data_IF_580901138999
#
_entry.id   IF_580901138999
#
_cell.length_a   1.000
_cell.length_b   1.000
_cell.length_c   1.000
_cell.angle_alpha   90.00
_cell.angle_beta   90.00
_cell.angle_gamma   90.00
#
_symmetry.space_group_name_H-M   'P 1'
#
loop_
_entity.id
_entity.type
_entity.pdbx_description
1 polymer ?
#
# COMPACT_ATOMS: atom_id res chain seq x y z
N UNK A 1 24.96 -29.97 47.59
CA UNK A 1 25.64 -29.48 46.28
C UNK A 1 24.62 -29.77 45.43
N UNK A 2 24.10 -29.31 44.43
CA UNK A 2 23.35 -29.19 43.61
C UNK A 2 23.78 -28.54 42.21
N UNK A 3 24.27 -28.91 41.23
CA UNK A 3 25.12 -28.85 40.28
C UNK A 3 23.87 -27.79 39.15
N UNK A 4 24.31 -26.46 38.80
CA UNK A 4 23.99 -25.68 37.80
C UNK A 4 24.62 -26.00 36.36
N UNK A 5 23.47 -26.99 35.71
CA UNK A 5 23.26 -26.45 34.33
C UNK A 5 23.78 -25.32 33.81
N UNK A 6 24.74 -25.39 33.14
CA UNK A 6 25.05 -23.84 32.26
C UNK A 6 24.49 -23.91 30.78
N UNK A 7 23.57 -23.11 30.63
CA UNK A 7 22.52 -24.23 29.23
C UNK A 7 23.76 -22.61 29.11
N UNK A 8 25.01 -22.49 28.17
CA UNK A 8 25.71 -21.51 27.29
C UNK A 8 25.24 -22.35 25.61
N UNK A 9 25.07 -21.28 24.96
CA UNK A 9 24.83 -21.41 23.26
C UNK A 9 23.28 -21.65 22.82
N UNK A 10 23.13 -20.28 23.53
CA UNK A 10 21.48 -19.99 22.00
C UNK A 10 22.57 -19.17 21.06
N UNK A 11 23.28 -19.56 20.08
CA UNK A 11 23.42 -18.63 18.93
C UNK A 11 22.44 -17.54 18.81
N UNK A 12 22.53 -16.42 19.02
CA UNK A 12 21.73 -14.99 18.67
C UNK A 12 21.39 -15.59 17.00
N UNK A 13 20.88 -15.80 16.33
CA UNK A 13 20.73 -15.64 15.05
C UNK A 13 20.20 -14.18 15.01
N UNK A 14 21.05 -13.38 14.28
CA UNK A 14 21.13 -12.19 13.80
C UNK A 14 20.17 -12.31 12.64
N UNK A 15 18.91 -10.97 12.64
CA UNK A 15 17.89 -11.14 11.48
C UNK A 15 19.23 -11.30 10.16
N UNK A 16 18.80 -12.29 9.00
CA UNK A 16 19.37 -12.04 8.07
C UNK A 16 18.73 -11.15 7.13
N UNK A 17 19.20 -9.69 7.03
CA UNK A 17 18.97 -9.06 5.95
C UNK A 17 18.30 -9.20 4.68
N UNK A 18 17.25 -8.76 4.79
CA UNK A 18 16.95 -9.62 2.87
C UNK A 18 18.17 -8.38 2.31
N UNK A 19 18.05 -9.16 1.10
CA UNK A 19 19.15 -8.58 0.34
C UNK A 19 19.25 -7.22 -0.34
N UNK A 20 20.03 -6.37 -0.17
CA UNK A 20 20.09 -4.99 0.03
C UNK A 20 19.84 -4.89 -2.05
N UNK A 21 18.68 -4.85 -2.62
CA UNK A 21 18.89 -4.70 -3.96
C UNK A 21 16.66 -4.43 -4.19
N UNK A 22 16.78 -3.24 -4.44
CA UNK A 22 15.27 -2.78 -4.87
C UNK A 22 14.33 -3.66 -5.61
N UNK A 23 14.50 -4.95 -5.26
CA UNK A 23 13.65 -6.09 -5.81
C UNK A 23 12.74 -6.88 -4.58
N UNK A 24 12.46 -6.34 -3.71
CA UNK A 24 11.28 -6.70 -2.70
C UNK A 24 9.99 -7.41 -3.18
N UNK A 25 9.85 -7.82 -4.38
CA UNK A 25 9.11 -9.06 -4.98
C UNK A 25 9.63 -10.02 -4.90
N UNK A 26 9.20 -11.40 -4.32
CA UNK A 26 9.80 -12.14 -3.70
C UNK A 26 9.46 -13.51 -5.01
N UNK A 27 8.18 -12.76 -5.69
CA UNK A 27 7.63 -13.26 -7.11
C UNK A 27 8.20 -13.16 -8.57
N UNK A 28 8.74 -12.27 -8.17
CA UNK A 28 10.11 -11.92 -9.12
C UNK A 28 11.57 -12.07 -9.52
N UNK A 29 11.31 -13.39 -8.42
CA UNK A 29 13.25 -13.56 -7.89
C UNK A 29 13.30 -14.75 -9.28
N UNK A 30 14.70 -14.86 -9.36
CA UNK A 30 15.06 -15.32 -10.30
C UNK A 30 15.65 -16.93 -9.84
N UNK A 31 15.74 -18.15 -10.21
CA UNK A 31 16.46 -18.94 -9.68
C UNK A 31 17.66 -18.66 -9.33
N UNK A 32 18.83 -17.98 -10.10
CA UNK A 32 19.71 -17.28 -9.09
C UNK A 32 19.51 -16.20 -7.98
N UNK A 33 18.80 -16.18 -8.01
CA UNK A 33 18.46 -15.37 -6.95
C UNK A 33 17.79 -15.49 -5.33
N UNK A 34 16.80 -16.85 -5.76
CA UNK A 34 16.72 -18.23 -4.90
C UNK A 34 17.85 -18.82 -4.27
N UNK A 35 18.85 -19.12 -5.37
CA UNK A 35 19.94 -19.76 -4.57
C UNK A 35 20.92 -18.94 -3.46
N UNK A 36 20.94 -17.66 -4.36
CA UNK A 36 21.57 -17.03 -3.23
C UNK A 36 21.00 -16.29 -1.90
N UNK A 37 19.98 -16.48 -2.10
CA UNK A 37 19.17 -16.29 -0.47
C UNK A 37 19.17 -17.41 0.33
N UNK A 38 19.22 -18.71 -0.75
CA UNK A 38 19.20 -19.92 0.22
C UNK A 38 20.80 -20.11 0.88
N UNK A 39 21.77 -19.39 0.20
CA UNK A 39 23.12 -19.63 0.87
C UNK A 39 23.17 -18.76 2.17
N UNK A 40 22.94 -17.22 1.95
CA UNK A 40 21.99 -16.34 3.44
C UNK A 40 21.58 -17.22 4.26
N UNK A 41 20.72 -17.99 4.41
CA UNK A 41 20.04 -18.98 5.14
C UNK A 41 21.06 -19.85 5.41
N UNK A 42 22.24 -20.37 5.16
CA UNK A 42 23.00 -21.30 5.57
C UNK A 42 22.67 -22.53 5.02
N UNK A 43 21.80 -22.52 3.57
CA UNK A 43 20.77 -23.89 3.23
C UNK A 43 21.82 -23.93 1.51
N UNK A 44 23.00 -23.68 1.23
CA UNK A 44 23.70 -23.55 0.11
C UNK A 44 23.96 -25.07 -0.80
N UNK A 45 23.43 -26.08 0.02
CA UNK A 45 23.86 -27.36 0.27
C UNK A 45 22.44 -27.61 -1.20
N UNK A 46 21.53 -27.45 -0.88
CA UNK A 46 20.24 -27.35 -1.71
C UNK A 46 20.25 -26.50 -2.65
N UNK A 47 20.52 -25.27 -2.79
CA UNK A 47 20.34 -24.42 -4.01
C UNK A 47 20.84 -24.95 -5.24
N UNK A 48 21.74 -25.56 -5.88
CA UNK A 48 21.67 -26.26 -6.87
C UNK A 48 20.58 -27.50 -7.51
N UNK A 49 20.25 -27.61 -6.27
CA UNK A 49 18.74 -28.77 -6.68
C UNK A 49 17.72 -27.40 -6.92
N UNK A 50 17.46 -26.61 -6.15
CA UNK A 50 16.46 -25.27 -6.95
C UNK A 50 16.81 -24.93 -7.94
N UNK A 51 18.04 -24.64 -8.46
CA UNK A 51 18.06 -24.25 -9.59
C UNK A 51 18.24 -25.10 -11.07
N UNK A 52 18.16 -26.53 -10.64
CA UNK A 52 18.23 -27.90 -11.58
C UNK A 52 16.61 -28.11 -11.79
N UNK A 53 15.62 -27.70 -10.99
CA UNK A 53 14.24 -27.67 -11.06
C UNK A 53 13.52 -26.32 -11.21
N UNK A 54 14.21 -25.59 -11.70
CA UNK A 54 14.25 -23.92 -11.89
C UNK A 54 13.13 -23.41 -10.88
N UNK A 55 13.22 -23.78 -9.81
CA UNK A 55 12.67 -23.16 -8.61
C UNK A 55 12.66 -21.30 -8.32
N UNK A 56 12.02 -20.73 -9.21
CA UNK A 56 11.77 -19.14 -9.12
C UNK A 56 11.08 -18.86 -8.15
N UNK A 57 10.70 -17.44 -7.56
CA UNK A 57 10.37 -16.98 -6.24
C UNK A 57 8.81 -17.65 -6.52
N UNK A 58 8.51 -16.84 -7.61
CA UNK A 58 6.42 -17.78 -7.41
C UNK A 58 6.34 -18.99 -7.36
N UNK A 59 7.02 -19.79 -7.79
CA UNK A 59 7.27 -21.39 -6.89
C UNK A 59 7.39 -21.27 -5.47
N UNK A 60 8.58 -20.83 -4.97
CA UNK A 60 8.34 -20.68 -3.46
C UNK A 60 7.45 -20.84 -2.54
N UNK A 61 6.08 -20.12 -3.04
CA UNK A 61 4.97 -20.09 -2.28
C UNK A 61 4.04 -21.51 -1.88
N UNK A 62 4.56 -22.16 -3.29
CA UNK A 62 3.94 -24.03 -3.50
C UNK A 62 4.41 -24.71 -2.99
N UNK A 63 5.91 -24.37 -2.46
CA UNK A 63 6.46 -25.48 -2.13
C UNK A 63 6.28 -25.73 -0.63
N UNK A 64 5.69 -27.00 -0.99
CA UNK A 64 5.59 -28.13 0.26
C UNK A 64 6.74 -28.86 0.93
N UNK A 65 6.30 -29.38 2.00
CA UNK A 65 7.78 -30.17 3.23
C UNK A 65 7.71 -31.53 2.38
N UNK A 66 6.67 -32.11 1.11
CA UNK A 66 6.53 -32.96 0.46
C UNK A 66 8.01 -32.69 -0.81
N UNK A 67 7.74 -31.78 -1.13
CA UNK A 67 8.54 -31.33 -2.43
C UNK A 67 10.14 -31.18 -1.65
N UNK A 68 10.34 -30.48 -0.68
CA UNK A 68 11.36 -30.24 -0.54
C UNK A 68 12.33 -31.90 0.16
N UNK A 69 11.29 -32.77 0.46
CA UNK A 69 11.63 -34.12 0.74
C UNK A 69 12.21 -35.12 -0.53
N UNK A 70 11.18 -34.73 -1.44
CA UNK A 70 11.87 -35.33 -2.67
C UNK A 70 12.99 -34.77 -3.70
N UNK A 71 13.26 -33.24 -2.97
CA UNK A 71 14.12 -32.82 -3.52
C UNK A 71 15.23 -33.35 -2.93
N UNK A 72 15.21 -34.31 -1.72
CA UNK A 72 16.56 -34.60 -0.85
C UNK A 72 17.12 -34.08 0.03
N UNK A 73 15.97 -32.79 0.60
CA UNK A 73 16.41 -32.43 1.80
C UNK A 73 15.95 -33.15 3.20
N UNK A 74 16.74 -33.78 3.70
CA UNK A 74 16.75 -35.32 4.64
C UNK A 74 16.18 -34.44 6.36
N UNK A 75 16.59 -33.46 6.49
CA UNK A 75 16.80 -33.02 7.84
C UNK A 75 15.63 -31.78 7.90
N UNK A 76 14.35 -32.50 8.78
CA UNK A 76 13.05 -31.87 9.32
C UNK A 76 13.43 -30.46 9.87
N UNK A 77 14.33 -29.88 10.14
CA UNK A 77 14.44 -28.69 10.81
C UNK A 77 15.08 -27.62 9.81
N UNK A 78 15.31 -28.20 8.72
CA UNK A 78 15.55 -27.43 7.78
C UNK A 78 14.75 -27.15 6.77
N UNK A 79 14.06 -27.97 6.30
CA UNK A 79 12.98 -27.74 6.18
C UNK A 79 12.09 -26.94 6.45
N UNK A 80 11.53 -27.40 7.59
CA UNK A 80 10.44 -26.14 8.61
C UNK A 80 11.48 -25.18 8.64
N UNK A 81 12.34 -24.54 8.59
CA UNK A 81 13.35 -23.43 8.47
C UNK A 81 12.81 -22.79 7.39
N UNK A 82 13.09 -23.38 6.06
CA UNK A 82 12.96 -23.07 4.65
C UNK A 82 12.06 -22.29 4.63
N UNK A 83 10.11 -23.56 5.18
CA UNK A 83 9.28 -22.84 4.89
C UNK A 83 8.79 -21.83 5.80
N UNK A 84 9.02 -21.65 6.77
CA UNK A 84 8.87 -20.54 7.85
C UNK A 84 9.50 -18.97 6.92
N UNK A 85 11.01 -19.34 6.74
CA UNK A 85 11.54 -17.80 6.45
C UNK A 85 10.66 -17.46 4.58
N UNK A 86 10.44 -18.49 3.84
CA UNK A 86 9.51 -18.06 3.10
C UNK A 86 8.21 -17.45 3.30
N UNK A 87 7.37 -18.25 3.57
CA UNK A 87 6.43 -17.37 4.73
C UNK A 87 6.70 -15.76 5.11
N UNK A 88 7.64 -15.70 5.88
CA UNK A 88 8.31 -14.84 6.30
C UNK A 88 8.57 -13.49 4.89
N UNK A 89 9.23 -13.78 4.40
CA UNK A 89 9.77 -12.86 2.99
C UNK A 89 8.23 -12.76 2.40
N UNK A 90 7.41 -13.27 1.53
CA UNK A 90 6.04 -13.21 1.73
C UNK A 90 5.04 -12.20 2.27
N UNK A 91 5.21 -12.67 3.67
CA UNK A 91 4.61 -11.66 5.11
C UNK A 91 5.29 -10.35 4.31
N UNK A 92 6.22 -9.53 4.27
CA UNK A 92 6.96 -8.93 4.59
C UNK A 92 6.99 -8.31 2.84
N UNK A 93 6.87 -9.23 2.03
CA UNK A 93 6.48 -8.16 0.45
C UNK A 93 5.14 -7.84 0.58
N UNK A 94 3.74 -8.27 0.91
CA UNK A 94 2.64 -8.21 0.65
C UNK A 94 2.65 -6.78 1.84
N UNK A 95 3.23 -7.26 3.07
CA UNK A 95 3.15 -5.74 3.83
C UNK A 95 3.49 -4.87 2.91
N UNK A 96 4.46 -4.83 2.38
CA UNK A 96 5.22 -3.52 1.95
C UNK A 96 4.48 -3.07 0.79
N UNK A 97 3.89 -3.60 -0.06
CA UNK A 97 2.77 -3.45 -1.16
C UNK A 97 1.34 -2.56 -0.74
N UNK A 98 0.96 -3.60 0.47
CA UNK A 98 0.42 -2.38 0.85
C UNK A 98 0.40 -1.31 1.39
N UNK A 99 1.34 -0.72 1.37
CA UNK A 99 1.61 0.68 2.38
C UNK A 99 2.48 1.50 0.85
N UNK A 100 2.62 0.74 -0.28
CA UNK A 100 2.88 1.89 -1.50
C UNK A 100 2.62 2.43 -2.07
N UNK A 101 2.75 3.80 -2.53
CA UNK A 101 1.79 4.88 -2.78
C UNK A 101 1.80 4.34 -4.47
N UNK A 102 0.37 4.25 -4.63
CA UNK A 102 -0.09 4.09 -6.31
C UNK A 102 -0.52 5.45 -6.42
N UNK A 103 -1.34 6.85 -5.90
CA UNK A 103 -1.05 7.24 -6.47
C UNK A 103 -1.38 8.53 -5.64
N UNK A 104 -1.08 10.27 -5.54
CA UNK A 104 -0.96 11.40 -4.63
C UNK A 104 -1.60 12.30 -5.40
N UNK A 105 -1.89 12.83 -4.52
CA UNK A 105 -2.41 14.22 -5.25
C UNK A 105 -2.28 15.22 -3.93
N UNK A 106 -2.88 16.83 -4.40
CA UNK A 106 -3.38 17.95 -3.46
C UNK A 106 -4.96 18.49 -4.52
N UNK A 107 -5.55 18.60 -2.97
CA UNK A 107 -6.67 19.46 -4.04
C UNK A 107 -6.53 20.41 -4.87
N UNK A 108 -7.40 20.90 -5.49
CA UNK A 108 -7.09 21.65 -6.48
C UNK A 108 -7.65 23.09 -6.08
N UNK A 109 -7.54 23.90 -5.66
CA UNK A 109 -7.44 25.58 -4.95
C UNK A 109 -8.87 26.26 -5.49
N UNK A 110 -8.95 25.79 -6.76
CA UNK A 110 -9.97 26.96 -7.57
C UNK A 110 -11.20 25.88 -8.26
N UNK A 111 -11.63 25.01 -7.08
CA UNK A 111 -12.64 24.13 -7.83
C UNK A 111 -13.96 25.13 -7.46
N UNK A 112 -14.45 26.01 -7.13
CA UNK A 112 -15.31 26.50 -6.81
C UNK A 112 -15.80 27.91 -7.70
N UNK A 113 -14.79 27.72 -8.81
CA UNK A 113 -14.52 28.86 -10.04
C UNK A 113 -14.13 30.31 -9.60
N UNK A 114 -14.68 30.87 -11.25
CA UNK A 114 -13.73 32.15 -10.60
C UNK A 114 -14.73 33.13 -9.89
N UNK A 115 -15.34 33.38 -9.06
CA UNK A 115 -15.98 33.39 -7.89
C UNK A 115 -14.83 33.52 -6.75
N UNK A 116 -14.85 32.22 -6.44
CA UNK A 116 -14.07 32.01 -5.12
C UNK A 116 -12.24 31.95 -5.54
N UNK A 117 -11.46 31.85 -7.32
CA UNK A 117 -10.63 32.48 -7.36
C UNK A 117 -10.13 33.89 -7.05
N UNK A 118 -11.09 34.96 -7.29
CA UNK A 118 -10.90 36.05 -7.03
C UNK A 118 -10.97 36.35 -5.76
N UNK A 119 -11.60 35.32 -4.89
CA UNK A 119 -11.62 35.68 -3.53
C UNK A 119 -10.40 35.68 -2.72
N UNK A 120 -10.57 34.02 -3.51
CA UNK A 120 -8.79 33.43 -2.63
C UNK A 120 -7.68 34.40 -3.00
N UNK A 121 -7.44 35.23 -4.30
CA UNK A 121 -6.24 36.04 -4.71
C UNK A 121 -6.60 37.23 -4.10
N UNK A 122 -7.81 37.54 -3.71
CA UNK A 122 -7.76 39.17 -2.92
C UNK A 122 -7.49 39.06 -1.94
N UNK A 123 -7.47 37.82 -0.79
CA UNK A 123 -7.70 37.38 0.73
C UNK A 123 -5.92 36.80 0.18
N UNK A 124 -5.08 37.21 -0.28
CA UNK A 124 -3.79 36.85 0.14
C UNK A 124 -3.75 35.06 0.17
N UNK A 125 -5.32 34.58 0.45
CA UNK A 125 -4.96 33.05 0.57
C UNK A 125 -4.23 31.91 0.10
N UNK A 126 -3.51 31.93 -1.23
CA UNK A 126 -2.42 31.00 -1.23
C UNK A 126 -1.29 31.36 -0.65
N UNK A 127 -1.12 32.85 -0.25
CA UNK A 127 0.25 33.00 0.43
C UNK A 127 0.17 32.43 1.63
N UNK A 128 -0.65 32.45 2.87
CA UNK A 128 -0.84 32.23 4.12
C UNK A 128 -1.81 31.60 5.07
N UNK A 129 -2.84 31.48 4.39
CA UNK A 129 -3.87 30.96 4.95
C UNK A 129 -4.81 29.70 4.47
N UNK A 130 -4.44 29.52 3.37
CA UNK A 130 -5.12 28.19 2.71
C UNK A 130 -4.56 27.32 2.66
N UNK A 131 -4.34 25.66 3.29
CA UNK A 131 -3.55 24.66 2.73
C UNK A 131 -5.11 23.59 2.27
N UNK A 132 -4.13 23.09 1.06
CA UNK A 132 -4.68 22.22 0.06
C UNK A 132 -5.06 20.61 1.03
N UNK A 133 -6.27 20.26 1.04
CA UNK A 133 -6.17 19.20 1.25
C UNK A 133 -5.40 18.09 0.33
N UNK A 134 -5.06 17.41 1.08
CA UNK A 134 -3.58 16.21 0.63
C UNK A 134 -4.53 14.91 0.90
N UNK A 135 -4.91 13.90 -0.72
CA UNK A 135 -5.05 12.71 -0.77
C UNK A 135 -4.12 11.68 -1.36
N UNK A 136 -3.98 10.48 -0.44
CA UNK A 136 -2.73 9.49 -0.85
C UNK A 136 -3.37 7.99 -1.08
N UNK A 137 -3.27 7.57 -2.72
CA UNK A 137 -3.78 6.42 -2.46
C UNK A 137 -2.90 5.42 -2.29
N UNK A 138 -3.04 4.02 -1.59
CA UNK A 138 -2.58 2.80 -1.65
C UNK A 138 -2.66 1.74 -1.94
N UNK A 139 -1.96 0.06 -1.86
CA UNK A 139 -2.84 -0.51 -2.62
C UNK A 139 -3.95 -1.24 -1.04
N UNK A 140 -4.10 -0.83 -0.10
CA UNK A 140 -5.18 -1.39 1.07
C UNK A 140 -5.53 0.25 1.38
N UNK A 141 -5.61 1.24 0.97
CA UNK A 141 -6.08 2.51 2.00
C UNK A 141 -6.11 3.88 1.53
N UNK A 142 -7.13 4.48 1.27
CA UNK A 142 -7.52 5.94 0.71
C UNK A 142 -7.08 6.99 1.72
N UNK A 143 -6.43 7.48 1.76
CA UNK A 143 -5.67 8.29 3.12
C UNK A 143 -5.87 9.35 3.09
N UNK A 144 -6.93 10.69 3.50
CA UNK A 144 -7.49 11.71 3.04
C UNK A 144 -6.63 12.78 4.06
N UNK A 145 -6.11 13.75 3.95
CA UNK A 145 -5.54 14.79 5.08
C UNK A 145 -6.00 16.14 4.79
N UNK A 146 -7.46 16.00 5.70
CA UNK A 146 -7.82 17.54 5.46
C UNK A 146 -7.21 18.56 6.34
N UNK A 147 -7.17 19.74 6.14
CA UNK A 147 -6.65 20.88 7.08
C UNK A 147 -8.45 21.59 7.13
N UNK A 148 -8.33 21.56 8.72
CA UNK A 148 -9.67 22.49 9.19
C UNK A 148 -9.41 23.41 9.20
N UNK A 149 -10.05 24.46 8.63
CA UNK A 149 -9.88 25.69 8.61
C UNK A 149 -11.10 25.94 9.48
N UNK A 150 -10.11 27.23 10.86
CA UNK A 150 -11.59 27.37 11.72
C UNK A 150 -11.18 29.50 11.17
N UNK A 151 -12.80 29.76 10.86
CA UNK A 151 -12.46 30.93 10.27
C UNK A 151 -13.04 31.69 11.60
N UNK A 152 -12.34 33.13 11.91
CA UNK A 152 -12.32 34.15 12.57
C UNK A 152 -12.85 35.37 11.73
N UNK A 153 -13.99 35.51 11.49
CA UNK A 153 -14.70 36.82 10.81
C UNK A 153 -14.55 36.02 9.61
N UNK A 154 -14.07 36.77 8.63
CA UNK A 154 -13.43 36.18 7.38
C UNK A 154 -12.24 35.91 6.92
N UNK A 155 -10.95 35.49 7.95
CA UNK A 155 -10.00 34.99 8.13
C UNK A 155 -10.43 33.59 8.53
N UNK A 156 -9.40 32.92 7.47
CA UNK A 156 -9.56 31.28 7.56
C UNK A 156 -8.05 30.86 8.50
N UNK A 157 -7.94 30.39 9.75
CA UNK A 157 -7.11 30.08 10.10
C UNK A 157 -6.98 27.69 10.54
N UNK A 158 -5.94 27.79 9.82
CA UNK A 158 -5.62 26.47 9.98
C UNK A 158 -4.77 26.03 11.31
N UNK A 159 -5.88 24.85 11.78
CA UNK A 159 -5.24 24.61 13.02
C UNK A 159 -5.55 23.47 13.21
N UNK A 160 -5.90 22.35 12.91
CA UNK A 160 -6.09 21.14 13.03
C UNK A 160 -5.98 20.17 11.92
N UNK A 161 -5.26 18.89 11.88
CA UNK A 161 -4.89 18.43 10.65
C UNK A 161 -6.19 17.53 10.65
N UNK A 162 -6.88 16.52 10.43
CA UNK A 162 -7.51 15.46 10.21
C UNK A 162 -7.15 14.75 8.98
N UNK A 163 -6.63 13.75 9.61
CA UNK A 163 -6.34 12.11 8.73
C UNK A 163 -7.56 11.45 8.60
N UNK A 164 -8.00 10.65 7.90
CA UNK A 164 -9.14 9.96 7.46
C UNK A 164 -8.58 9.39 6.81
N UNK A 165 -7.92 7.68 7.45
CA UNK A 165 -7.94 6.46 6.19
C UNK A 165 -9.17 5.87 6.35
N UNK A 166 -9.36 5.31 5.07
CA UNK A 166 -10.12 4.60 4.14
C UNK A 166 -10.04 3.16 3.85
N UNK A 167 -10.17 1.82 4.00
CA UNK A 167 -10.05 1.18 3.83
C UNK A 167 -10.78 0.88 2.52
N UNK A 168 -10.27 0.13 1.78
CA UNK A 168 -10.64 0.05 -0.13
C UNK A 168 -11.75 -0.97 -0.16
N UNK A 169 -11.69 -2.08 0.94
CA UNK A 169 -12.75 -2.82 1.48
C UNK A 169 -14.38 -2.31 1.54
N UNK A 170 -14.01 -1.00 2.30
CA UNK A 170 -15.81 -0.25 2.94
C UNK A 170 -15.65 0.50 1.71
N UNK A 171 -15.36 0.58 0.28
CA UNK A 171 -15.65 1.15 -0.68
C UNK A 171 -16.34 0.35 -2.02
N UNK A 172 -17.84 0.93 -2.31
CA UNK A 172 -18.55 0.61 -3.22
C UNK A 172 -18.09 0.86 -4.49
N UNK A 173 -17.49 2.26 -4.99
CA UNK A 173 -17.32 2.67 -6.12
C UNK A 173 -16.84 3.56 -6.06
N UNK A 174 -16.15 4.26 -7.53
CA UNK A 174 -15.92 5.59 -7.48
C UNK A 174 -16.36 6.27 -8.73
N UNK A 175 -16.94 7.77 -8.72
CA UNK A 175 -17.30 7.71 -9.82
C UNK A 175 -16.48 9.35 -9.75
N UNK A 176 -16.50 9.97 -11.17
CA UNK A 176 -15.57 11.47 -11.51
C UNK A 176 -16.97 11.69 -12.44
N UNK A 177 -17.35 13.40 -11.55
CA UNK A 177 -18.25 14.19 -12.81
C UNK A 177 -17.32 15.18 -12.78
N UNK A 178 -17.34 15.95 -14.36
CA UNK A 178 -16.21 17.05 -14.68
C UNK A 178 -17.73 18.32 -14.21
N UNK A 179 -17.26 19.23 -13.37
CA UNK A 179 -18.06 20.40 -13.07
C UNK A 179 -18.04 21.73 -13.99
N UNK A 180 -18.21 21.74 -15.50
CA UNK A 180 -18.11 22.97 -16.78
C UNK A 180 -18.78 23.60 -15.92
N UNK A 181 -18.56 25.05 -15.12
CA UNK A 181 -18.88 26.04 -15.44
C UNK A 181 -19.09 26.95 -15.82
N UNK A 182 -19.59 27.72 -16.66
CA UNK A 182 -20.03 28.50 -18.09
C UNK A 182 -18.64 29.83 -17.46
N UNK A 183 -18.82 30.27 -16.33
CA UNK A 183 -18.12 31.44 -16.01
C UNK A 183 -17.23 31.00 -15.12
N UNK A 184 -16.43 29.58 -15.40
CA UNK A 184 -14.87 29.21 -14.54
C UNK A 184 -13.98 30.24 -15.10
N UNK A 185 -13.90 30.57 -15.90
CA UNK A 185 -12.55 31.50 -16.09
C UNK A 185 -11.43 30.24 -16.86
N UNK A 186 -11.30 29.28 -16.66
CA UNK A 186 -10.67 28.53 -16.46
C UNK A 186 -9.99 27.59 -15.57
N UNK A 187 -11.23 28.10 -13.99
CA UNK A 187 -10.70 27.45 -12.93
C UNK A 187 -11.50 26.15 -12.78
N UNK A 188 -11.44 25.59 -13.65
CA UNK A 188 -12.15 24.17 -13.43
C UNK A 188 -11.85 22.97 -12.65
N UNK A 189 -12.29 22.34 -11.56
CA UNK A 189 -11.50 20.90 -11.33
C UNK A 189 -13.06 20.18 -11.49
N UNK A 190 -12.43 19.02 -11.40
CA UNK A 190 -13.07 17.64 -11.53
C UNK A 190 -13.30 17.04 -10.14
N UNK A 191 -14.54 17.16 -9.96
CA UNK A 191 -15.21 16.21 -8.27
C UNK A 191 -15.45 14.53 -8.22
N UNK A 192 -14.21 14.03 -7.57
CA UNK A 192 -13.97 12.55 -7.69
C UNK A 192 -15.18 11.76 -6.31
N UNK A 193 -15.95 11.72 -6.45
CA UNK A 193 -17.11 11.19 -5.80
C UNK A 193 -16.79 9.25 -5.07
N UNK A 194 -16.88 9.22 -3.47
CA UNK A 194 -16.64 7.88 -3.02
C UNK A 194 -17.69 7.44 -2.37
N UNK A 195 -18.14 6.17 -3.22
CA UNK A 195 -19.35 5.70 -2.60
C UNK A 195 -18.92 4.79 -1.51
N UNK A 196 -19.11 4.82 -0.13
CA UNK A 196 -18.67 3.96 1.08
C UNK A 196 -19.62 3.38 1.43
N UNK A 197 -19.55 2.03 1.68
CA UNK A 197 -20.39 0.91 2.12
C UNK A 197 -21.13 1.14 3.48
N UNK A 198 -22.33 1.55 3.21
CA UNK A 198 -23.62 2.11 4.39
C UNK A 198 -23.36 1.16 5.60
N UNK A 199 -22.66 -0.02 5.05
CA UNK A 199 -23.11 -0.96 6.78
C UNK A 199 -21.46 -0.81 7.50
N UNK A 200 -20.84 0.03 7.22
CA UNK A 200 -19.65 0.22 7.30
C UNK A 200 -19.18 1.42 8.82
N UNK A 201 -20.50 1.90 8.60
CA UNK A 201 -20.96 3.38 9.62
C UNK A 201 -20.10 4.06 9.23
N UNK A 202 -19.68 4.70 8.15
CA UNK A 202 -18.28 5.93 8.13
C UNK A 202 -19.33 6.77 7.59
N UNK A 203 -18.60 7.80 8.15
CA UNK A 203 -19.49 9.35 7.80
C UNK A 203 -19.21 9.24 6.05
N UNK A 204 -20.19 10.40 5.76
CA UNK A 204 -19.75 10.69 4.30
C UNK A 204 -18.26 11.44 3.72
N UNK A 205 -17.84 11.08 2.90
CA UNK A 205 -16.60 11.50 2.27
C UNK A 205 -16.93 12.55 1.43
N UNK A 206 -16.62 14.16 1.46
CA UNK A 206 -16.75 14.99 0.35
C UNK A 206 -15.87 14.98 -0.72
N UNK A 207 -16.51 15.30 -1.87
CA UNK A 207 -15.21 15.23 -3.14
C UNK A 207 -14.19 15.20 -2.80
N UNK A 208 -13.56 14.78 -3.60
CA UNK A 208 -12.20 15.11 -4.05
C UNK A 208 -12.16 15.85 -4.94
N UNK A 209 -11.42 17.13 -5.30
CA UNK A 209 -11.15 17.92 -6.47
C UNK A 209 -9.68 17.87 -6.61
N UNK A 210 -9.43 17.30 -8.46
CA UNK A 210 -8.97 16.98 -8.87
C UNK A 210 -8.41 17.98 -9.70
N UNK A 211 -7.76 17.96 -10.75
CA UNK A 211 -7.05 19.29 -11.82
C UNK A 211 -8.65 18.43 -12.73
N UNK A 212 -8.95 19.92 -13.86
CA UNK A 212 -9.67 19.70 -14.78
C UNK A 212 -9.48 18.45 -15.61
N UNK A 213 -10.07 17.83 -16.15
CA UNK A 213 -9.40 16.63 -17.14
C UNK A 213 -8.79 14.90 -16.39
N UNK A 214 -8.98 15.24 -15.21
CA UNK A 214 -7.93 13.83 -14.65
C UNK A 214 -8.94 13.47 -13.89
N UNK A 215 -10.20 13.68 -13.66
CA UNK A 215 -11.07 12.86 -12.49
C UNK A 215 -11.66 11.68 -13.01
N UNK A 216 -11.68 11.52 -14.30
CA UNK A 216 -12.20 9.96 -14.67
C UNK A 216 -10.95 8.81 -14.48
N UNK A 217 -9.72 9.53 -14.90
CA UNK A 217 -8.69 8.82 -14.62
C UNK A 217 -8.13 8.44 -13.38
N UNK A 218 -8.45 9.40 -12.13
CA UNK A 218 -8.38 8.92 -10.73
C UNK A 218 -9.49 8.14 -10.59
N UNK A 219 -10.85 8.15 -10.32
CA UNK A 219 -11.78 7.40 -10.37
C UNK A 219 -11.37 5.72 -10.92
N UNK A 220 -10.48 5.12 -12.17
CA UNK A 220 -10.30 4.53 -12.51
C UNK A 220 -8.92 4.04 -11.80
N UNK A 221 -8.03 4.51 -11.65
CA UNK A 221 -7.37 3.88 -10.79
C UNK A 221 -7.13 3.96 -9.28
N UNK A 222 -8.63 4.57 -8.52
CA UNK A 222 -8.87 4.19 -7.36
C UNK A 222 -9.54 2.71 -8.02
N UNK A 223 -10.76 2.55 -8.56
CA UNK A 223 -11.42 1.68 -8.92
C UNK A 223 -10.50 0.25 -9.10
N UNK A 224 -9.33 0.51 -9.75
CA UNK A 224 -8.41 -0.81 -9.97
C UNK A 224 -7.65 -0.99 -9.12
N UNK A 225 -7.10 -0.23 -7.86
CA UNK A 225 -6.98 -0.67 -6.56
C UNK A 225 -8.08 -1.50 -5.42
N UNK A 226 -9.46 -0.99 -5.76
CA UNK A 226 -10.45 -1.45 -4.80
C UNK A 226 -10.69 -3.01 -5.71
N UNK A 227 -10.90 -3.03 -6.77
CA UNK A 227 -10.60 -4.75 -7.67
C UNK A 227 -9.27 -5.43 -7.10
N UNK A 228 -8.44 -5.15 -6.97
CA UNK A 228 -7.05 -5.44 -6.76
C UNK A 228 -7.17 -6.18 -5.11
N UNK A 229 -7.49 -5.29 -4.52
CA UNK A 229 -7.45 -5.09 -2.62
C UNK A 229 -8.69 -6.55 -2.66
N UNK A 230 -9.75 -6.62 -3.38
CA UNK A 230 -11.00 -7.68 -3.08
C UNK A 230 -10.33 -9.08 -3.74
N UNK A 231 -9.41 -8.43 -4.68
CA UNK A 231 -8.99 -10.30 -5.26
C UNK A 231 -8.18 -10.83 -4.43
N UNK A 232 -7.18 -10.09 -3.85
CA UNK A 232 -6.60 -10.17 -2.73
C UNK A 232 -7.06 -10.81 -1.28
N UNK A 233 -7.74 -10.31 -1.05
CA UNK A 233 -8.84 -10.76 0.05
C UNK A 233 -9.29 -12.33 -0.24
N UNK A 234 -9.57 -12.13 -1.58
CA UNK A 234 -10.15 -14.01 -1.56
C UNK A 234 -9.47 -15.01 -2.01
N UNK A 235 -8.05 -14.01 -2.25
CA UNK A 235 -7.40 -15.49 -2.42
C UNK A 235 -6.70 -15.84 -0.99
N UNK A 236 -7.03 -15.02 0.21
CA UNK A 236 -6.33 -15.40 1.66
C UNK A 236 -7.55 -16.27 2.51
N UNK A 237 -9.49 -16.01 1.89
CA UNK A 237 -10.03 -16.83 2.67
C UNK A 237 -10.04 -17.83 2.01
N UNK A 238 -9.34 -18.30 1.11
CA UNK A 238 -9.75 -19.91 0.15
C UNK A 238 -8.81 -20.51 1.01
N UNK A 239 -7.72 -20.31 1.58
CA UNK A 239 -7.17 -21.17 2.18
C UNK A 239 -6.73 -21.11 3.93
N UNK A 240 -7.61 -20.93 4.02
CA UNK A 240 -8.36 -21.36 5.62
C UNK A 240 -9.27 -22.16 5.69
#
# INVERSE_FOLDING_TARGET
>A
MVGGRKYSNLQEHHPVKAPEGDNTDVDSWTTTKVANWLDQLGLGGIAPKFSDNKITGDLMSMISEAHLKEMGMSNVGERLLLIREVRKVKRTAARKRRFEVIWEAREELYHDGCGDWCQKQLLCVPCCCYYPDYYKLTASTLVLTQKANRKIGSINFTKEKKVRNIDLSNMRGVSAMHAHNMLSCGCDADEVFIDLDAEAGLDPVHPLYVKAGEGEKVAEIINMAMEENQAMEAMVMERD
#
